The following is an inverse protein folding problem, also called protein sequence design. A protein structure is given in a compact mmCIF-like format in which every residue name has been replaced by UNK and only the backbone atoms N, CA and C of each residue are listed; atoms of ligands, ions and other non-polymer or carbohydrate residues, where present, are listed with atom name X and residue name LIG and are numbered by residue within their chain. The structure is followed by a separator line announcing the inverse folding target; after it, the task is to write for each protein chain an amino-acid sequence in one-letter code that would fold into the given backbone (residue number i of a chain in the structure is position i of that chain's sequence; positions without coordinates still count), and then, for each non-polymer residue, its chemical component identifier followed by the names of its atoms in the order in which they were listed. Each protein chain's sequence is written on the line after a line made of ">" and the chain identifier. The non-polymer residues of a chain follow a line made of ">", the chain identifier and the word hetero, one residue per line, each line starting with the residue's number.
data_IF_707137863112
#
_entry.id   IF_707137863112
#
_cell.length_a   1.000
_cell.length_b   1.000
_cell.length_c   1.000
_cell.angle_alpha   90.00
_cell.angle_beta   90.00
_cell.angle_gamma   90.00
#
_symmetry.space_group_name_H-M   'P 1'
#
loop_
_entity.id
_entity.type
_entity.pdbx_description
1 polymer ?
#
# COMPACT_ATOMS: atom_id res chain seq x y z
N UNK A 1 48.87 -44.57 0.93
CA UNK A 1 48.17 -45.14 -0.18
C UNK A 1 46.53 -45.29 0.41
N UNK A 2 46.08 -44.23 0.60
CA UNK A 2 43.99 -45.48 1.06
C UNK A 2 43.75 -44.03 0.72
N UNK A 3 42.25 -44.28 -0.26
CA UNK A 3 41.12 -43.71 -0.67
C UNK A 3 40.34 -42.47 -0.27
N UNK A 4 40.41 -41.60 -0.96
CA UNK A 4 39.24 -39.81 -0.86
C UNK A 4 38.13 -41.09 -1.29
N UNK A 5 36.87 -41.19 -0.72
CA UNK A 5 35.67 -41.65 -0.74
C UNK A 5 34.58 -40.34 -0.07
N UNK A 6 34.26 -39.63 -0.66
CA UNK A 6 33.11 -38.51 -0.61
C UNK A 6 32.23 -39.16 -0.28
N UNK A 7 32.35 -38.69 1.02
CA UNK A 7 30.38 -38.69 1.82
C UNK A 7 29.84 -37.14 1.82
N UNK A 8 29.03 -37.15 1.22
CA UNK A 8 27.73 -36.07 1.15
C UNK A 8 27.14 -35.89 2.30
N UNK A 9 26.81 -34.79 2.79
CA UNK A 9 26.03 -34.34 3.87
C UNK A 9 24.24 -34.06 3.46
N UNK A 10 23.75 -35.20 3.02
CA UNK A 10 22.33 -34.36 2.81
C UNK A 10 21.25 -34.25 4.04
N UNK A 11 21.63 -33.09 4.81
CA UNK A 11 21.27 -32.16 5.29
C UNK A 11 20.85 -30.98 4.97
N UNK A 12 20.39 -30.06 3.61
CA UNK A 12 20.14 -28.86 3.11
C UNK A 12 19.09 -27.96 2.76
N UNK A 13 18.18 -29.08 2.62
CA UNK A 13 17.08 -29.21 2.11
C UNK A 13 15.72 -28.73 3.20
N UNK A 14 15.73 -28.87 4.47
CA UNK A 14 15.09 -28.81 5.36
C UNK A 14 15.11 -27.68 6.15
N UNK A 15 16.28 -26.95 6.24
CA UNK A 15 16.62 -25.47 6.57
C UNK A 15 15.55 -24.43 6.30
N UNK A 16 15.84 -25.01 4.59
CA UNK A 16 15.20 -23.66 3.38
C UNK A 16 13.34 -23.54 3.66
N UNK A 17 12.83 -24.62 3.71
CA UNK A 17 11.55 -24.88 4.12
C UNK A 17 11.03 -23.92 5.27
N UNK A 18 11.56 -24.44 6.50
CA UNK A 18 11.60 -23.91 7.79
C UNK A 18 11.34 -21.92 7.59
N UNK A 19 12.68 -21.35 7.05
CA UNK A 19 13.10 -20.32 7.00
C UNK A 19 11.60 -19.33 6.39
N UNK A 20 11.57 -20.24 4.82
CA UNK A 20 9.89 -19.71 3.87
C UNK A 20 9.25 -19.46 5.04
N UNK A 21 8.39 -20.46 6.10
CA UNK A 21 7.77 -20.62 6.56
C UNK A 21 7.25 -19.49 8.07
N UNK A 22 8.60 -19.25 7.92
CA UNK A 22 8.52 -18.20 8.95
C UNK A 22 8.50 -16.72 8.78
N UNK A 23 9.13 -16.27 7.56
CA UNK A 23 8.81 -15.23 6.39
C UNK A 23 7.29 -14.82 5.95
N UNK A 24 6.55 -16.06 6.09
CA UNK A 24 5.66 -15.52 5.69
C UNK A 24 4.41 -15.83 7.10
N UNK A 25 4.86 -16.09 7.42
CA UNK A 25 4.01 -15.69 9.39
C UNK A 25 4.73 -14.30 9.73
N UNK A 26 5.65 -13.73 9.67
CA UNK A 26 5.81 -12.16 9.78
C UNK A 26 5.10 -11.66 8.78
N UNK A 27 4.55 -12.16 7.98
CA UNK A 27 3.73 -10.94 7.21
C UNK A 27 2.46 -10.89 7.33
N UNK A 28 1.93 -12.51 7.78
CA UNK A 28 0.23 -12.44 8.42
C UNK A 28 0.06 -12.02 9.70
N UNK A 29 0.79 -12.07 10.95
CA UNK A 29 1.02 -11.47 11.87
C UNK A 29 0.96 -9.96 11.91
N UNK A 30 1.57 -9.25 11.21
CA UNK A 30 1.91 -7.28 10.76
C UNK A 30 0.36 -7.04 10.68
N UNK A 31 -0.99 -7.12 11.88
CA UNK A 31 -1.79 -6.53 11.81
C UNK A 31 -1.12 -5.31 12.48
N UNK A 32 -0.86 -4.42 12.48
CA UNK A 32 0.04 -3.04 13.19
C UNK A 32 -1.15 -2.42 13.92
N UNK A 33 -0.75 -3.12 15.39
CA UNK A 33 -1.86 -2.54 16.29
C UNK A 33 -2.07 -1.31 16.76
N UNK A 34 -2.78 -0.35 16.12
CA UNK A 34 -3.13 0.70 16.10
C UNK A 34 -2.53 1.42 17.72
N UNK A 35 -2.77 0.57 18.86
CA UNK A 35 -2.11 1.36 19.97
C UNK A 35 -0.89 1.57 20.30
N UNK A 36 0.36 1.17 19.54
CA UNK A 36 1.74 1.42 19.34
C UNK A 36 2.17 3.14 19.07
N UNK A 37 1.38 3.17 18.04
CA UNK A 37 1.56 4.66 17.33
C UNK A 37 0.38 5.83 18.59
N UNK A 38 -0.16 5.41 18.84
CA UNK A 38 -1.24 6.36 20.03
C UNK A 38 0.30 6.07 21.28
N UNK A 39 0.96 5.70 21.83
CA UNK A 39 1.52 5.43 22.82
C UNK A 39 2.55 6.09 22.86
N UNK A 40 3.19 6.23 21.30
CA UNK A 40 4.68 6.56 20.84
C UNK A 40 4.88 7.97 20.31
N UNK A 41 3.44 8.96 20.13
CA UNK A 41 3.47 9.99 19.56
C UNK A 41 2.30 11.02 19.78
N UNK A 42 1.25 10.64 20.87
CA UNK A 42 0.20 11.34 21.69
C UNK A 42 -0.45 12.05 20.50
N UNK A 43 -0.77 11.53 18.75
CA UNK A 43 -1.72 11.47 18.08
C UNK A 43 -2.84 10.73 18.68
N UNK A 44 -3.85 11.50 19.20
CA UNK A 44 -5.34 10.66 19.36
C UNK A 44 -5.72 10.18 17.99
N UNK A 45 -6.41 9.44 17.45
CA UNK A 45 -6.79 9.21 16.29
C UNK A 45 -5.67 9.52 14.60
N UNK A 46 -5.38 8.36 14.26
CA UNK A 46 -4.09 8.39 12.79
C UNK A 46 -5.05 8.51 12.16
N UNK A 47 -5.77 9.56 11.54
CA UNK A 47 -6.49 10.44 10.88
C UNK A 47 -4.93 10.77 9.44
N UNK A 48 -5.59 10.30 8.38
CA UNK A 48 -4.90 11.02 7.32
C UNK A 48 -2.97 10.93 7.56
N UNK A 49 -2.33 12.09 7.57
CA UNK A 49 -1.33 11.92 8.21
C UNK A 49 -0.44 10.91 8.91
N UNK A 50 -1.14 10.50 9.39
CA UNK A 50 -0.24 9.88 10.36
C UNK A 50 -0.39 7.60 9.65
N UNK A 51 -1.55 7.67 8.73
CA UNK A 51 -1.72 6.86 8.04
C UNK A 51 -0.66 7.28 6.75
N UNK A 52 -0.66 7.91 6.65
CA UNK A 52 0.69 8.64 5.01
C UNK A 52 1.80 8.07 5.68
N UNK A 53 2.35 8.58 6.89
CA UNK A 53 3.69 8.10 7.22
C UNK A 53 3.62 6.56 7.55
N UNK A 54 3.06 5.70 8.03
CA UNK A 54 2.40 4.65 8.18
C UNK A 54 2.72 4.10 7.26
N UNK A 55 2.20 4.00 6.00
CA UNK A 55 2.16 3.30 4.86
C UNK A 55 3.43 3.69 4.10
N UNK A 56 4.24 4.72 3.85
CA UNK A 56 5.09 4.92 3.26
C UNK A 56 6.45 3.98 4.01
N UNK A 57 6.21 4.03 5.56
CA UNK A 57 7.37 3.68 5.84
C UNK A 57 7.62 1.95 5.64
N UNK A 58 6.11 1.32 6.09
CA UNK A 58 6.05 -0.07 5.67
C UNK A 58 6.65 -0.33 3.85
N UNK A 59 6.53 0.69 3.03
CA UNK A 59 6.29 0.20 1.72
C UNK A 59 8.05 0.15 1.44
N UNK A 60 8.79 1.28 2.24
CA UNK A 60 10.42 1.66 2.06
C UNK A 60 11.15 0.70 3.65
N UNK A 61 10.44 0.15 3.94
CA UNK A 61 11.13 -1.15 5.09
C UNK A 61 11.14 -2.75 4.09
N UNK A 62 9.77 -2.62 3.65
CA UNK A 62 9.78 -3.87 3.06
C UNK A 62 10.51 -3.76 1.67
N UNK A 63 10.59 -2.95 1.18
CA UNK A 63 12.12 -2.58 -0.28
C UNK A 63 13.09 -2.48 0.37
N UNK A 64 13.41 -1.82 1.15
CA UNK A 64 14.91 -2.12 1.94
C UNK A 64 15.33 -3.72 2.36
N UNK A 65 14.46 -4.10 2.91
CA UNK A 65 14.60 -5.56 3.42
C UNK A 65 14.71 -6.66 2.25
N UNK A 66 14.18 -6.66 0.58
CA UNK A 66 14.32 -7.06 -0.16
C UNK A 66 15.47 -7.16 -1.35
N UNK A 67 16.01 -5.82 -0.97
CA UNK A 67 17.34 -4.67 -1.89
C UNK A 67 18.62 -5.47 -0.64
N UNK A 68 18.03 -5.20 0.34
CA UNK A 68 19.35 -5.21 1.45
C UNK A 68 19.84 -6.45 1.62
N UNK A 69 18.62 -7.57 1.53
CA UNK A 69 18.92 -9.10 1.61
C UNK A 69 19.60 -9.56 0.12
N UNK A 70 19.21 -9.10 -0.76
CA UNK A 70 19.87 -9.27 -2.15
C UNK A 70 21.25 -8.87 -2.18
N UNK A 71 21.82 -7.36 -1.71
CA UNK A 71 22.77 -7.07 -1.40
C UNK A 71 23.54 -7.81 -0.57
N UNK A 72 23.18 -8.24 0.68
CA UNK A 72 23.75 -8.84 1.13
C UNK A 72 24.52 -10.41 0.70
N UNK A 73 23.66 -10.83 0.12
CA UNK A 73 24.43 -12.13 -0.43
C UNK A 73 25.21 -12.01 -1.77
N UNK A 74 25.06 -10.99 -2.72
CA UNK A 74 25.98 -10.75 -3.89
C UNK A 74 27.40 -9.85 -3.31
N UNK A 75 27.19 -8.78 -1.78
CA UNK A 75 28.13 -8.54 -1.17
C UNK A 75 29.42 -9.18 -0.37
N UNK A 76 28.46 -10.34 -0.31
CA UNK A 76 29.62 -11.33 0.80
C UNK A 76 30.27 -12.37 -0.32
N UNK A 77 29.38 -12.37 -1.51
CA UNK A 77 30.51 -13.38 -2.83
C UNK A 77 31.36 -12.16 -3.03
N UNK A 78 31.70 -11.11 -3.14
CA UNK A 78 32.23 -10.45 -4.37
C UNK A 78 33.45 -9.44 -3.58
N UNK A 79 33.24 -9.25 -1.90
CA UNK A 79 34.25 -8.40 -1.65
C UNK A 79 34.60 -8.80 0.36
N UNK A 80 33.83 -10.32 0.35
CA UNK A 80 34.35 -10.96 1.95
C UNK A 80 33.75 -10.00 2.87
N UNK A 81 33.04 -8.49 2.55
CA UNK A 81 33.23 -7.69 3.80
C UNK A 81 31.48 -7.24 3.59
N UNK A 82 30.42 -8.28 4.06
CA UNK A 82 29.11 -7.81 3.47
C UNK A 82 28.67 -6.51 4.74
N UNK A 83 29.20 -6.13 5.47
CA UNK A 83 29.10 -4.58 6.10
C UNK A 83 28.61 -3.67 4.74
N UNK A 84 29.70 -3.79 4.66
CA UNK A 84 29.49 -2.21 3.47
C UNK A 84 27.96 -1.97 2.52
N UNK A 85 28.28 -2.67 2.13
CA UNK A 85 26.77 -3.61 1.01
C UNK A 85 25.53 -3.04 1.27
N UNK A 86 25.11 -3.62 2.92
CA UNK A 86 24.55 -4.06 3.74
C UNK A 86 24.00 -2.66 4.47
N UNK A 87 24.81 -1.97 4.55
CA UNK A 87 24.35 -0.41 5.05
C UNK A 87 23.92 0.42 3.67
N UNK A 88 24.38 0.67 3.18
CA UNK A 88 24.39 1.63 1.92
C UNK A 88 23.40 1.25 1.63
N UNK A 89 23.03 -0.20 0.59
CA UNK A 89 21.73 -0.55 -0.31
C UNK A 89 20.76 -0.44 0.21
N UNK A 90 20.19 -1.10 1.47
CA UNK A 90 19.06 -0.91 2.33
C UNK A 90 18.45 0.58 2.06
N UNK A 91 19.37 1.78 2.48
CA UNK A 91 18.51 2.75 2.39
C UNK A 91 18.29 3.49 1.81
N UNK A 92 19.01 3.34 0.39
CA UNK A 92 18.69 3.41 -1.09
C UNK A 92 17.29 2.92 -1.18
N UNK A 93 17.45 1.47 -0.93
CA UNK A 93 16.39 1.26 -1.43
C UNK A 93 14.73 1.43 -0.64
N UNK A 94 14.83 1.68 0.56
CA UNK A 94 13.78 2.63 1.91
C UNK A 94 13.38 3.74 1.00
N UNK A 95 14.61 4.62 0.57
CA UNK A 95 14.48 5.64 -0.02
C UNK A 95 13.86 5.63 -1.11
N UNK A 96 13.85 5.13 -2.32
CA UNK A 96 13.60 4.76 -3.80
C UNK A 96 12.31 3.99 -3.39
N UNK A 97 11.60 2.85 -2.50
CA UNK A 97 10.66 2.44 -1.84
C UNK A 97 9.68 3.11 -1.47
N UNK A 98 9.86 4.01 -0.17
CA UNK A 98 9.12 5.30 -0.40
C UNK A 98 8.83 6.70 -0.97
N UNK A 99 9.47 6.79 -2.09
CA UNK A 99 9.11 8.12 -3.07
C UNK A 99 8.29 7.00 -4.20
N UNK A 100 8.48 5.88 -4.43
CA UNK A 100 7.46 5.04 -5.56
C UNK A 100 6.40 4.82 -5.16
N UNK A 101 6.54 4.23 -3.51
CA UNK A 101 4.65 4.53 -3.05
C UNK A 101 4.43 5.46 -3.20
N UNK A 102 5.08 6.62 -2.55
CA UNK A 102 4.23 7.93 -2.46
C UNK A 102 3.40 8.75 -4.03
N UNK A 103 4.30 8.61 -5.20
CA UNK A 103 4.45 9.28 -6.41
C UNK A 103 2.92 8.02 -6.99
N UNK A 104 2.83 6.73 -6.62
CA UNK A 104 1.78 6.07 -7.11
C UNK A 104 0.10 6.24 -6.17
N UNK A 105 0.24 6.74 -4.79
CA UNK A 105 -0.09 7.61 -3.92
C UNK A 105 -0.86 8.39 -4.75
N UNK A 106 0.18 9.29 -4.74
CA UNK A 106 -0.42 10.98 -5.10
C UNK A 106 -1.61 10.94 -6.68
N UNK A 107 -0.56 9.82 -7.76
CA UNK A 107 -1.92 9.37 -8.56
C UNK A 107 -3.44 9.04 -8.67
N UNK A 108 -3.09 8.45 -7.50
CA UNK A 108 -4.53 7.52 -7.43
C UNK A 108 -5.14 8.49 -6.43
N UNK A 109 -4.60 9.41 -5.59
CA UNK A 109 -5.23 10.15 -5.00
C UNK A 109 -5.80 11.33 -6.35
N UNK A 110 -5.29 11.61 -7.25
CA UNK A 110 -5.61 12.99 -8.06
C UNK A 110 -6.63 12.08 -8.77
N UNK A 111 -6.78 10.98 -9.20
CA UNK A 111 -7.81 10.24 -9.90
C UNK A 111 -8.70 9.78 -9.36
N UNK A 112 -8.89 9.73 -7.92
CA UNK A 112 -10.29 9.84 -7.34
C UNK A 112 -10.11 10.93 -7.16
N UNK A 113 -9.65 12.02 -6.96
CA UNK A 113 -10.60 13.54 -6.61
C UNK A 113 -11.45 13.61 -7.92
N UNK A 114 -10.92 13.68 -9.10
CA UNK A 114 -11.75 13.55 -10.29
C UNK A 114 -13.01 12.61 -10.32
N UNK A 115 -12.95 11.23 -10.02
CA UNK A 115 -14.02 10.60 -10.29
C UNK A 115 -14.82 11.04 -9.01
N UNK A 116 -14.68 11.38 -7.50
CA UNK A 116 -15.22 11.45 -6.13
C UNK A 116 -14.97 12.64 -5.63
N UNK A 117 -14.98 13.98 -6.23
CA UNK A 117 -14.14 15.22 -5.55
C UNK A 117 -15.17 15.49 -3.84
N UNK A 118 -16.61 15.02 -3.58
CA UNK A 118 -17.55 15.04 -2.70
C UNK A 118 -17.17 14.61 -1.57
N UNK A 119 -16.70 13.18 -1.65
CA UNK A 119 -16.04 12.34 -0.70
C UNK A 119 -14.79 12.77 -0.40
N UNK A 120 -13.59 12.95 -1.24
CA UNK A 120 -12.21 13.54 -0.64
C UNK A 120 -12.60 14.68 -0.22
N UNK A 121 -13.44 15.80 -0.39
CA UNK A 121 -13.62 17.03 0.34
C UNK A 121 -13.95 17.23 1.36
N UNK A 122 -15.05 16.00 1.82
CA UNK A 122 -15.43 15.76 3.33
C UNK A 122 -14.38 15.43 4.32
N UNK A 123 -13.14 14.23 3.12
CA UNK A 123 -12.51 13.78 4.17
C UNK A 123 -11.28 14.68 4.16
N UNK A 124 -11.16 16.00 3.35
CA UNK A 124 -9.94 17.07 3.29
C UNK A 124 -10.31 17.67 4.41
N UNK A 125 -11.82 18.13 4.50
CA UNK A 125 -11.42 19.04 5.93
C UNK A 125 -11.98 19.24 7.22
N UNK A 126 -11.90 17.22 7.18
CA UNK A 126 -12.55 16.55 8.38
C UNK A 126 -10.71 16.47 8.64
N UNK A 127 -10.05 16.19 8.14
CA UNK A 127 -8.25 15.83 8.16
C UNK A 127 -7.36 17.19 9.11
N UNK A 128 -8.30 18.34 7.83
CA UNK A 128 -7.48 19.48 7.95
C UNK A 128 -7.86 20.67 8.49
N UNK A 129 -9.20 20.65 10.18
CA UNK A 129 -9.90 21.32 10.31
C UNK A 129 -9.01 22.90 10.59
N UNK A 130 -7.66 23.07 10.66
CA UNK A 130 -7.46 24.14 10.87
C UNK A 130 -6.64 25.09 9.48
N UNK A 131 -7.53 24.52 8.30
CA UNK A 131 -7.48 25.56 7.19
C UNK A 131 -8.85 25.26 6.67
N UNK A 132 -9.74 26.90 7.10
CA UNK A 132 -10.72 27.20 7.28
C UNK A 132 -11.19 27.47 5.37
N UNK A 133 -9.94 28.05 4.54
CA UNK A 133 -10.28 28.02 3.39
C UNK A 133 -10.47 27.02 2.38
N UNK A 134 -10.86 25.79 3.17
CA UNK A 134 -11.05 24.09 2.88
C UNK A 134 -12.54 24.55 2.40
N UNK A 135 -12.99 24.23 3.58
CA UNK A 135 -14.65 24.30 3.77
C UNK A 135 -15.09 25.21 2.98
N UNK A 136 -14.48 26.38 2.71
CA UNK A 136 -15.10 27.98 2.62
C UNK A 136 -15.49 27.31 0.55
N UNK A 137 -15.08 26.86 0.11
CA UNK A 137 -14.70 26.16 -1.40
C UNK A 137 -15.62 24.85 -1.56
N UNK A 138 -16.70 25.03 -2.67
CA UNK A 138 -17.64 24.45 -3.30
C UNK A 138 -16.61 23.40 -3.99
N UNK A 139 -17.63 22.10 -4.44
CA UNK A 139 -17.26 20.67 -4.89
C UNK A 139 -16.16 21.00 -6.34
N UNK A 140 -16.72 21.90 -7.01
CA UNK A 140 -16.15 22.45 -8.20
C UNK A 140 -14.86 22.79 -8.13
N UNK A 141 -14.18 23.49 -6.98
CA UNK A 141 -12.97 24.07 -7.23
C UNK A 141 -12.19 22.68 -6.73
N UNK A 142 -12.45 21.59 -6.28
CA UNK A 142 -11.78 20.90 -5.93
C UNK A 142 -11.45 19.39 -7.28
N UNK A 143 -10.40 20.03 -8.02
CA UNK A 143 -9.83 19.96 -9.20
C UNK A 143 -8.57 18.92 -9.40
N UNK A 144 -7.86 17.78 -10.04
CA UNK A 144 -6.46 17.32 -10.09
C UNK A 144 -5.44 18.18 -10.57
N UNK A 145 -5.92 19.13 -11.44
CA UNK A 145 -5.11 20.21 -11.87
C UNK A 145 -4.27 21.20 -10.88
N UNK A 146 -5.55 21.41 -9.59
CA UNK A 146 -5.33 22.31 -8.82
C UNK A 146 -4.29 21.79 -7.41
N UNK A 147 -4.54 20.69 -7.57
CA UNK A 147 -3.55 19.76 -6.38
C UNK A 147 -2.07 19.54 -6.56
N UNK A 148 -2.56 19.37 -8.35
CA UNK A 148 -1.07 18.68 -8.51
C UNK A 148 -0.15 20.30 -8.70
N UNK A 149 -0.34 21.87 -8.33
CA UNK A 149 0.53 22.37 -8.58
C UNK A 149 1.65 22.78 -7.33
N UNK A 150 0.74 22.49 -6.21
CA UNK A 150 1.36 22.63 -5.02
C UNK A 150 1.54 21.08 -4.22
N UNK A 151 2.79 20.93 -3.95
CA UNK A 151 2.85 20.15 -3.16
C UNK A 151 2.58 20.07 -1.74
N UNK A 152 2.33 21.27 -1.00
CA UNK A 152 1.47 21.14 0.58
C UNK A 152 0.13 20.37 -0.18
N UNK A 153 -0.90 20.99 -1.31
CA UNK A 153 -1.70 19.99 -1.33
C UNK A 153 -1.62 18.38 -1.67
N UNK A 154 -0.91 18.19 -2.33
CA UNK A 154 -0.39 16.83 -3.05
C UNK A 154 -0.55 15.72 -1.63
N UNK A 155 -0.15 15.96 -0.12
CA UNK A 155 0.67 15.67 0.89
C UNK A 155 -0.89 15.45 1.46
N UNK A 156 -1.55 16.38 1.55
CA UNK A 156 -2.73 16.99 2.19
C UNK A 156 -3.71 15.92 1.25
N UNK A 157 -3.85 15.96 -0.05
CA UNK A 157 -5.24 15.09 -0.65
C UNK A 157 -4.44 13.58 -0.78
N UNK A 158 -3.06 13.34 -0.77
CA UNK A 158 -2.80 12.02 -0.39
C UNK A 158 -3.00 11.07 1.21
N UNK A 159 -3.13 12.37 2.42
CA UNK A 159 -3.68 12.16 3.70
C UNK A 159 -5.09 11.36 3.46
N UNK A 160 -5.85 13.01 3.12
CA UNK A 160 -7.29 12.27 3.12
C UNK A 160 -8.27 11.36 2.08
N UNK A 161 -6.99 11.31 1.14
CA UNK A 161 -7.49 9.97 -0.08
C UNK A 161 -7.22 8.70 0.89
N UNK A 162 -6.13 8.37 1.90
CA UNK A 162 -5.95 7.52 2.71
C UNK A 162 -7.25 7.07 3.63
N UNK A 163 -7.74 8.47 4.16
CA UNK A 163 -8.62 8.20 5.28
C UNK A 163 -10.01 8.14 4.46
N UNK A 164 -10.25 8.27 3.57
CA UNK A 164 -10.98 7.77 2.70
C UNK A 164 -11.28 6.84 1.83
N UNK A 165 -10.34 5.72 1.80
CA UNK A 165 -10.09 4.28 1.32
C UNK A 165 -11.51 3.56 1.77
N UNK A 166 -11.50 3.43 2.92
CA UNK A 166 -12.85 2.30 3.15
C UNK A 166 -14.11 2.77 2.90
N UNK A 167 -14.35 4.37 2.57
CA UNK A 167 -15.37 4.90 2.36
C UNK A 167 -15.52 4.56 0.65
N UNK A 168 -14.93 4.97 -0.05
CA UNK A 168 -14.12 4.73 -1.72
C UNK A 168 -14.99 2.89 -2.22
N UNK A 169 -13.59 2.24 -1.22
CA UNK A 169 -14.45 0.99 -0.88
C UNK A 169 -15.81 0.45 -1.54
N UNK A 170 -16.67 0.87 0.07
CA UNK A 170 -18.19 0.81 -0.20
C UNK A 170 -19.16 0.87 -1.22
N UNK A 171 -18.68 2.17 -1.80
CA UNK A 171 -19.16 3.02 -2.55
C UNK A 171 -18.62 1.74 -3.89
N UNK A 172 -17.31 1.75 -4.46
CA UNK A 172 -17.54 0.50 -5.46
C UNK A 172 -18.09 -0.65 -5.43
N UNK A 173 -17.79 -1.59 -3.76
CA UNK A 173 -18.48 -2.73 -3.90
C UNK A 173 -20.12 -2.20 -4.02
N UNK A 174 -20.78 -1.58 -3.71
CA UNK A 174 -22.19 -1.25 -3.88
C UNK A 174 -22.30 -0.68 -4.92
N UNK A 175 -22.11 -0.48 -5.62
CA UNK A 175 -21.97 -0.38 -7.44
C UNK A 175 -21.52 -1.50 -8.37
N UNK A 176 -20.36 -2.22 -7.87
CA UNK A 176 -20.29 -3.30 -8.41
C UNK A 176 -21.16 -4.42 -8.23
N UNK A 177 -21.81 -4.74 -6.81
CA UNK A 177 -23.43 -5.10 -6.49
C UNK A 177 -24.32 -4.83 -7.39
N UNK A 178 -24.84 -4.01 -7.53
CA UNK A 178 -25.95 -2.95 -8.43
C UNK A 178 -25.76 -3.58 -10.11
N UNK A 179 -24.25 -3.39 -10.57
CA UNK A 179 -24.26 -3.61 -12.05
C UNK A 179 -24.10 -5.45 -11.96
N UNK A 180 -23.81 -6.29 -11.31
CA UNK A 180 -23.98 -7.50 -11.07
C UNK A 180 -25.68 -8.38 -11.09
N UNK A 181 -26.30 -7.26 -10.38
CA UNK A 181 -27.62 -7.96 -9.99
C UNK A 181 -28.60 -7.50 -11.73
N UNK A 182 -27.93 -6.10 -12.01
CA UNK A 182 -28.64 -6.11 -13.77
C UNK A 182 -28.60 -6.62 -14.23
N UNK A 183 -26.73 -7.53 -14.47
CA UNK A 183 -26.43 -8.55 -15.60
C UNK A 183 -27.08 -9.72 -14.67
N UNK A 184 -27.53 -10.09 -13.91
CA UNK A 184 -28.41 -11.61 -13.24
C UNK A 184 -29.74 -11.17 -13.47
N UNK A 185 -30.67 -10.18 -13.68
CA UNK A 185 -31.51 -10.19 -13.89
C UNK A 185 -31.73 -10.06 -15.24
N UNK A 186 -31.14 -9.15 -16.29
CA UNK A 186 -31.39 -9.65 -17.85
C UNK A 186 -30.85 -10.91 -18.32
N UNK A 187 -29.98 -11.87 -17.88
CA UNK A 187 -29.60 -13.31 -17.86
C UNK A 187 -30.81 -14.13 -17.99
N UNK A 188 -31.74 -13.81 -16.53
CA UNK A 188 -33.02 -14.40 -16.33
C UNK A 188 -34.54 -14.22 -17.59
N UNK A 189 -34.44 -12.84 -18.07
CA UNK A 189 -35.27 -12.60 -18.63
C UNK A 189 -34.74 -13.37 -20.44
N UNK A 190 -33.55 -13.10 -20.89
CA UNK A 190 -32.99 -13.61 -21.83
C UNK A 190 -33.43 -15.49 -21.97
N UNK A 191 -33.08 -16.31 -20.75
CA UNK A 191 -33.51 -17.49 -20.26
C UNK A 191 -34.90 -17.30 -20.41
N UNK A 192 -35.44 -16.80 -19.99
CA UNK A 192 -36.91 -17.31 -19.74
C UNK A 192 -37.64 -16.82 -21.38
N UNK A 193 -36.85 -16.18 -22.40
CA UNK A 193 -37.47 -15.59 -23.88
C UNK A 193 -37.43 -17.14 -25.06
N UNK A 194 -36.04 -17.94 -24.15
CA UNK A 194 -35.90 -18.89 -24.90
C UNK A 194 -36.40 -20.25 -24.21
N UNK A 195 -37.40 -19.80 -23.62
CA UNK A 195 -38.71 -21.41 -23.15
C UNK A 195 -39.27 -21.65 -23.77
N UNK A 196 -40.54 -20.56 -24.43
CA UNK A 196 -41.34 -20.37 -24.62
C UNK A 196 -42.09 -20.34 -26.18
N UNK A 197 -40.42 -20.82 -26.85
CA UNK A 197 -40.40 -20.60 -28.70
C UNK A 197 -40.82 -22.57 -28.66
N UNK A 198 -40.52 -23.33 -28.00
CA UNK A 198 -40.35 -24.98 -28.33
C UNK A 198 -41.64 -25.71 -28.05
#
# INVERSE_FOLDING_TARGET
>A
MQDYAVRLPASGYRVVFTEMQQVNEFSSNAQPHFNLLRILGGWGNVNGPGLLMLRSMLAGTSTAAVIGLSAAIIGSSIWGTAALPFLVVPSIGFALGSARWYMVATREALLQLDNYPSILRLHLIANFPWKPGLGRKGVDWYTSDRFRSRWEMKSMLVAAWLTAQPALDEIRTRTEAGIVESYVRQSHVKNGDLSEDE
#
